data_IF_185521148536
#
_entry.id   IF_185521148536
#
_cell.length_a   1.000
_cell.length_b   1.000
_cell.length_c   1.000
_cell.angle_alpha   90.00
_cell.angle_beta   90.00
_cell.angle_gamma   90.00
#
_symmetry.space_group_name_H-M   'P 1'
#
loop_
_entity.id
_entity.type
_entity.pdbx_description
1 polymer ?
#
# COMPACT_ATOMS: atom_id res chain seq x y z
N UNK A 1 -21.05 -15.14 -41.01
CA UNK A 1 -20.17 -14.54 -40.03
C UNK A 1 -20.45 -13.99 -38.74
N UNK A 2 -20.09 -14.69 -38.14
CA UNK A 2 -19.91 -14.29 -36.76
C UNK A 2 -18.46 -14.76 -37.01
N UNK A 3 -17.77 -13.60 -35.93
CA UNK A 3 -15.81 -13.67 -36.07
C UNK A 3 -16.09 -13.79 -34.97
N UNK A 4 -15.12 -15.10 -34.46
CA UNK A 4 -14.01 -16.13 -33.94
C UNK A 4 -13.79 -14.56 -32.71
N UNK A 5 -14.69 -15.40 -31.18
CA UNK A 5 -14.35 -14.64 -30.15
C UNK A 5 -12.90 -15.73 -29.50
N UNK A 6 -11.38 -15.21 -29.79
CA UNK A 6 -10.67 -16.00 -28.83
C UNK A 6 -10.94 -16.98 -27.42
N UNK A 7 -11.10 -18.14 -27.45
CA UNK A 7 -11.37 -18.82 -25.93
C UNK A 7 -10.55 -17.90 -25.00
N UNK A 8 -10.63 -17.40 -24.56
CA UNK A 8 -9.57 -17.08 -23.75
C UNK A 8 -9.13 -18.26 -22.81
N UNK A 9 -8.90 -19.48 -22.69
CA UNK A 9 -8.34 -20.16 -21.84
C UNK A 9 -8.20 -19.78 -20.40
N UNK A 10 -9.04 -21.25 -19.81
CA UNK A 10 -8.62 -21.12 -18.28
C UNK A 10 -7.70 -21.51 -18.20
N UNK A 11 -6.56 -20.21 -17.76
CA UNK A 11 -5.35 -20.12 -16.98
C UNK A 11 -5.44 -20.79 -15.52
N UNK A 12 -5.16 -22.32 -15.65
CA UNK A 12 -5.04 -22.73 -14.42
C UNK A 12 -3.74 -22.31 -13.60
N UNK A 13 -3.95 -22.20 -12.04
CA UNK A 13 -2.88 -21.94 -11.46
C UNK A 13 -3.31 -23.03 -10.10
N UNK A 14 -2.16 -22.98 -9.42
CA UNK A 14 -2.18 -23.96 -8.28
C UNK A 14 -3.09 -24.98 -7.45
N UNK A 15 -3.95 -23.07 -7.44
CA UNK A 15 -4.71 -23.14 -6.12
C UNK A 15 -5.97 -22.37 -7.34
N UNK A 16 -6.99 -23.26 -7.31
CA UNK A 16 -8.29 -23.41 -8.33
C UNK A 16 -8.94 -22.10 -8.31
N UNK A 17 -8.21 -21.18 -7.94
CA UNK A 17 -9.04 -20.28 -8.01
C UNK A 17 -8.57 -19.35 -9.81
N UNK A 18 -9.81 -18.33 -10.37
CA UNK A 18 -9.77 -18.43 -11.39
C UNK A 18 -9.30 -16.79 -11.45
N UNK A 19 -9.32 -16.04 -12.69
CA UNK A 19 -9.03 -14.30 -12.67
C UNK A 19 -10.36 -14.18 -12.72
N UNK A 20 -11.47 -14.84 -12.54
CA UNK A 20 -12.90 -13.56 -12.24
C UNK A 20 -12.91 -13.26 -10.77
N UNK A 21 -12.00 -14.34 -9.94
CA UNK A 21 -12.49 -13.91 -8.72
C UNK A 21 -12.01 -12.40 -8.01
N UNK A 22 -12.32 -11.94 -7.25
CA UNK A 22 -11.90 -10.11 -6.66
C UNK A 22 -10.73 -10.61 -6.51
N UNK A 23 -10.11 -11.75 -5.45
CA UNK A 23 -9.00 -11.72 -5.07
C UNK A 23 -8.09 -13.03 -5.90
N UNK A 24 -6.89 -13.14 -5.51
CA UNK A 24 -6.33 -14.34 -5.76
C UNK A 24 -4.60 -14.32 -4.99
N UNK A 25 -4.56 -15.38 -4.49
CA UNK A 25 -3.27 -15.57 -4.04
C UNK A 25 -2.26 -16.61 -4.33
N UNK A 26 -1.08 -16.15 -4.03
CA UNK A 26 0.35 -17.18 -4.22
C UNK A 26 0.87 -17.40 -3.13
N UNK A 27 1.49 -19.03 -2.89
CA UNK A 27 2.31 -18.70 -1.84
C UNK A 27 4.00 -18.47 -2.00
N UNK A 28 4.05 -18.05 -0.94
CA UNK A 28 5.52 -17.27 -0.89
C UNK A 28 6.40 -17.65 0.01
N UNK A 29 8.10 -17.54 -0.07
CA UNK A 29 9.14 -17.95 0.75
C UNK A 29 9.81 -17.02 0.71
N UNK A 30 10.05 -16.18 2.46
CA UNK A 30 10.84 -15.59 2.72
C UNK A 30 12.26 -15.83 2.94
N UNK A 31 13.26 -15.61 2.50
CA UNK A 31 14.90 -15.22 3.65
C UNK A 31 15.57 -13.81 3.58
N UNK A 32 15.44 -14.10 4.86
CA UNK A 32 16.22 -12.88 5.80
C UNK A 32 17.54 -13.24 6.20
N UNK A 33 18.77 -12.01 6.00
CA UNK A 33 19.73 -12.15 6.15
C UNK A 33 19.92 -11.35 7.69
N UNK A 34 21.13 -11.75 8.62
CA UNK A 34 21.16 -11.35 9.65
C UNK A 34 23.10 -10.96 9.79
N UNK A 35 23.32 -9.34 9.63
CA UNK A 35 24.78 -9.18 9.52
C UNK A 35 24.90 -8.43 10.62
N UNK A 36 26.40 -8.72 11.28
CA UNK A 36 27.27 -7.93 12.27
C UNK A 36 26.73 -6.12 11.80
N UNK A 37 25.96 -5.73 12.96
CA UNK A 37 26.08 -4.01 13.13
C UNK A 37 27.13 -3.52 13.12
N UNK A 38 27.83 -2.65 12.44
CA UNK A 38 28.85 -1.69 12.48
C UNK A 38 28.36 -0.87 13.55
N UNK A 39 27.81 -1.06 14.03
CA UNK A 39 27.08 0.32 15.38
C UNK A 39 27.54 -0.41 17.18
N UNK A 40 27.58 0.50 18.15
CA UNK A 40 27.34 0.21 19.20
C UNK A 40 26.13 -0.22 20.14
N UNK A 41 24.67 0.30 19.05
CA UNK A 41 23.98 0.23 20.08
C UNK A 41 22.83 -0.88 19.74
N UNK A 42 23.36 -1.77 18.55
CA UNK A 42 22.62 -3.05 18.16
C UNK A 42 24.16 -4.08 17.82
N UNK A 43 23.58 -5.49 17.95
CA UNK A 43 25.40 -6.53 17.67
C UNK A 43 24.79 -7.06 16.19
N UNK A 44 23.41 -6.70 15.61
CA UNK A 44 22.99 -7.09 14.35
C UNK A 44 22.01 -6.45 13.91
N UNK A 45 22.23 -6.75 12.19
CA UNK A 45 21.31 -6.21 11.36
C UNK A 45 20.60 -7.02 10.73
N UNK A 46 19.02 -7.02 10.65
CA UNK A 46 18.24 -8.04 9.80
C UNK A 46 17.70 -7.25 8.91
N UNK A 47 17.54 -8.23 7.57
CA UNK A 47 16.76 -7.62 6.27
C UNK A 47 16.20 -8.60 5.53
N UNK A 48 14.88 -8.70 5.25
CA UNK A 48 14.49 -9.35 3.85
C UNK A 48 15.04 -9.30 2.69
N UNK A 49 15.39 -10.43 2.09
CA UNK A 49 16.62 -10.61 0.89
C UNK A 49 16.47 -11.03 -0.36
N UNK A 50 15.39 -12.15 -0.18
CA UNK A 50 14.74 -12.72 -0.96
C UNK A 50 13.58 -13.55 -0.86
N UNK A 51 13.00 -13.78 -2.34
CA UNK A 51 11.62 -14.34 -2.16
C UNK A 51 11.62 -15.55 -3.06
N UNK A 52 10.99 -16.43 -2.52
CA UNK A 52 10.93 -17.86 -3.05
C UNK A 52 9.34 -18.07 -3.51
N UNK A 53 9.14 -18.24 -4.97
CA UNK A 53 8.11 -18.48 -5.27
C UNK A 53 7.61 -20.24 -4.36
N UNK A 54 6.08 -20.52 -4.15
CA UNK A 54 5.75 -21.46 -3.24
C UNK A 54 6.41 -21.58 -1.98
N UNK A 55 5.81 -22.89 -1.12
CA UNK A 55 5.80 -22.65 0.65
C UNK A 55 7.20 -23.83 0.58
N UNK A 56 8.13 -23.05 1.31
CA UNK A 56 9.43 -24.30 1.64
C UNK A 56 8.86 -24.75 2.66
N UNK A 57 9.66 -26.00 2.82
CA UNK A 57 9.20 -27.20 4.16
C UNK A 57 10.14 -26.55 5.14
N UNK A 58 10.51 -25.72 5.45
CA UNK A 58 11.37 -25.49 6.84
C UNK A 58 10.28 -24.70 8.07
N UNK A 59 10.39 -24.73 9.14
CA UNK A 59 10.26 -24.33 10.21
C UNK A 59 10.92 -22.30 10.18
N UNK A 60 10.30 -21.79 10.79
CA UNK A 60 10.71 -19.86 10.75
C UNK A 60 12.01 -20.49 11.44
N UNK A 61 12.51 -18.64 10.99
CA UNK A 61 13.70 -18.83 11.62
C UNK A 61 15.17 -19.92 11.29
N UNK A 62 14.56 -21.04 10.92
CA UNK A 62 15.55 -22.13 9.94
C UNK A 62 16.86 -21.65 9.20
N UNK A 63 18.29 -21.48 10.34
CA UNK A 63 19.12 -21.26 8.98
C UNK A 63 19.45 -22.15 8.00
N UNK A 64 19.71 -21.20 7.15
CA UNK A 64 20.20 -21.65 5.29
C UNK A 64 21.78 -21.88 5.45
N UNK A 65 22.18 -23.31 5.55
CA UNK A 65 23.75 -23.20 5.10
C UNK A 65 24.78 -22.55 6.40
N UNK A 66 25.75 -22.46 5.50
CA UNK A 66 26.77 -22.27 6.73
C UNK A 66 26.76 -20.58 6.87
N UNK A 67 26.89 -19.73 7.76
CA UNK A 67 27.71 -18.24 7.64
C UNK A 67 29.04 -18.34 7.14
N UNK A 68 28.61 -17.01 6.17
CA UNK A 68 29.85 -16.39 5.43
C UNK A 68 30.25 -15.72 5.22
N UNK A 69 31.09 -15.02 5.17
CA UNK A 69 31.44 -13.35 5.30
C UNK A 69 30.35 -12.44 6.24
N UNK A 70 30.44 -13.05 7.43
CA UNK A 70 29.57 -12.51 8.75
C UNK A 70 28.05 -12.16 7.88
N UNK A 71 27.73 -13.08 7.33
CA UNK A 71 26.58 -13.05 7.07
C UNK A 71 25.82 -14.43 7.06
N UNK A 72 24.94 -14.22 7.75
CA UNK A 72 23.93 -15.81 8.02
C UNK A 72 22.52 -15.50 6.99
N UNK A 73 21.97 -16.56 6.90
CA UNK A 73 20.33 -16.50 6.16
C UNK A 73 19.78 -17.22 6.57
N UNK A 74 18.36 -17.05 6.79
CA UNK A 74 17.72 -17.75 7.82
C UNK A 74 16.19 -17.90 6.54
N UNK A 75 15.70 -18.62 7.02
CA UNK A 75 13.85 -19.14 6.32
C UNK A 75 13.10 -18.29 7.39
N UNK A 76 12.24 -16.92 6.51
CA UNK A 76 11.93 -16.44 8.06
C UNK A 76 10.62 -16.85 7.71
N UNK A 77 9.96 -17.40 7.05
CA UNK A 77 8.89 -17.70 7.20
C UNK A 77 8.20 -18.49 5.62
N UNK A 78 7.01 -18.93 5.88
CA UNK A 78 5.99 -18.38 4.62
C UNK A 78 4.90 -17.93 4.39
N UNK A 79 4.00 -17.09 3.86
CA UNK A 79 2.77 -16.36 3.48
C UNK A 79 2.28 -16.51 2.48
N UNK A 80 0.97 -16.16 2.65
CA UNK A 80 0.04 -15.96 0.57
C UNK A 80 0.34 -14.48 0.18
N UNK A 81 1.12 -14.46 -0.58
CA UNK A 81 0.85 -13.16 -1.50
C UNK A 81 -0.50 -12.98 -2.53
N UNK A 82 -1.00 -12.05 -1.74
CA UNK A 82 -2.50 -11.75 -1.91
C UNK A 82 -3.12 -10.27 -3.04
N UNK A 83 -3.32 -10.82 -4.16
CA UNK A 83 -3.91 -9.94 -5.20
C UNK A 83 -5.37 -9.49 -4.71
N UNK A 84 -6.18 -7.95 -4.63
CA UNK A 84 -6.81 -7.65 -4.83
C UNK A 84 -7.74 -7.00 -6.05
N UNK A 85 -8.45 -6.82 -6.55
CA UNK A 85 -8.79 -5.88 -7.96
C UNK A 85 -8.77 -4.36 -7.16
N UNK A 86 -8.88 -3.88 -5.98
CA UNK A 86 -9.22 -2.59 -5.82
C UNK A 86 -7.53 -1.82 -5.89
N UNK A 87 -6.41 -2.63 -6.08
CA UNK A 87 -5.60 -2.29 -5.93
C UNK A 87 -4.74 -2.49 -7.12
N UNK A 88 -5.25 -2.53 -8.42
CA UNK A 88 -4.69 -2.57 -9.50
C UNK A 88 -3.91 -1.41 -10.22
N UNK A 89 -4.18 -0.32 -9.91
CA UNK A 89 -3.61 0.88 -10.02
C UNK A 89 -2.00 0.85 -9.58
N UNK A 90 -2.15 0.56 -7.55
CA UNK A 90 -0.97 0.11 -7.32
C UNK A 90 -0.15 -0.95 -7.76
N UNK A 91 -0.55 -1.52 -7.73
CA UNK A 91 0.21 -3.21 -8.54
C UNK A 91 0.58 -2.50 -10.12
N UNK A 92 0.31 -1.85 -11.00
CA UNK A 92 0.90 -1.11 -11.94
C UNK A 92 1.79 -0.62 -11.73
N UNK A 93 1.62 0.49 -11.03
CA UNK A 93 2.63 1.74 -10.29
C UNK A 93 4.28 0.89 -9.72
N UNK A 94 4.30 0.28 -9.26
CA UNK A 94 4.95 -1.20 -8.49
C UNK A 94 5.76 -1.87 -10.01
N UNK A 95 4.93 -2.22 -10.88
CA UNK A 95 5.28 -2.68 -12.01
C UNK A 95 6.20 -2.03 -12.55
N UNK A 96 5.43 -0.98 -12.85
CA UNK A 96 6.52 0.05 -13.84
C UNK A 96 7.85 0.62 -13.05
N UNK A 97 7.86 0.57 -11.99
CA UNK A 97 9.03 1.08 -10.93
C UNK A 97 10.30 -0.05 -10.81
N UNK A 98 10.37 -0.23 -9.75
CA UNK A 98 11.31 -1.50 -9.60
C UNK A 98 11.08 -2.64 -9.06
N UNK A 99 9.82 -3.27 -9.49
CA UNK A 99 9.08 -4.05 -9.52
C UNK A 99 9.66 -5.13 -8.33
N UNK A 100 8.83 -4.80 -7.16
CA UNK A 100 9.29 -5.16 -5.62
C UNK A 100 8.69 -6.15 -5.17
N UNK A 101 8.58 -6.90 -4.37
CA UNK A 101 7.69 -7.27 -3.33
C UNK A 101 8.20 -6.50 -1.96
N UNK A 102 7.12 -5.98 -1.52
CA UNK A 102 7.19 -5.59 -0.23
C UNK A 102 7.12 -6.84 1.22
N UNK A 103 8.01 -6.95 1.74
CA UNK A 103 8.26 -7.79 2.90
C UNK A 103 7.90 -7.19 4.59
N UNK A 104 6.88 -7.25 5.00
CA UNK A 104 6.93 -6.63 6.46
C UNK A 104 7.55 -8.01 7.17
N UNK A 105 8.13 -7.40 8.32
CA UNK A 105 8.66 -8.46 9.49
C UNK A 105 7.90 -8.07 10.78
N UNK A 106 7.51 -8.39 11.80
CA UNK A 106 7.53 -7.81 13.00
C UNK A 106 8.52 -8.24 14.01
N UNK A 107 8.75 -7.25 14.75
CA UNK A 107 9.43 -7.55 15.97
C UNK A 107 8.66 -8.75 16.75
N UNK A 108 9.69 -9.17 17.27
CA UNK A 108 8.75 -10.33 18.74
C UNK A 108 9.58 -10.84 19.86
N UNK A 109 8.84 -10.75 20.81
CA UNK A 109 9.20 -11.07 22.35
C UNK A 109 9.48 -12.47 22.79
N UNK A 110 10.50 -13.00 21.85
CA UNK A 110 10.95 -14.78 22.50
C UNK A 110 11.53 -14.69 21.92
N UNK A 111 12.04 -15.88 21.50
CA UNK A 111 13.31 -16.66 20.79
C UNK A 111 13.44 -16.27 19.60
N UNK A 112 12.99 -15.74 19.13
CA UNK A 112 12.85 -15.36 16.99
C UNK A 112 12.76 -13.75 17.41
N UNK A 113 13.74 -13.37 16.67
CA UNK A 113 13.86 -11.46 16.89
C UNK A 113 12.61 -11.06 15.79
N UNK A 114 12.25 -11.99 14.80
CA UNK A 114 10.91 -11.54 14.02
C UNK A 114 10.19 -12.49 13.50
N UNK A 115 8.79 -11.96 13.31
CA UNK A 115 7.66 -12.75 12.99
C UNK A 115 7.55 -12.10 11.17
N UNK A 116 7.60 -13.27 10.05
CA UNK A 116 6.89 -12.64 9.03
C UNK A 116 5.41 -12.53 9.03
N UNK A 117 5.12 -11.50 8.98
CA UNK A 117 3.85 -10.50 8.66
C UNK A 117 2.90 -10.69 7.77
N UNK A 118 3.62 -10.06 6.48
CA UNK A 118 2.72 -10.58 5.34
C UNK A 118 4.15 -9.54 4.26
N UNK A 119 3.82 -10.19 3.09
CA UNK A 119 3.92 -9.73 1.99
C UNK A 119 3.30 -9.15 0.62
N UNK A 120 3.63 -8.33 0.57
CA UNK A 120 2.30 -7.33 -0.36
C UNK A 120 3.10 -6.95 -1.60
N UNK A 121 2.59 -6.70 -3.33
CA UNK A 121 2.98 -6.13 -3.91
C UNK A 121 2.34 -4.57 -4.59
N UNK A 122 1.71 -4.27 -3.44
CA UNK A 122 1.10 -2.85 -2.89
C UNK A 122 2.02 -1.73 -2.86
N UNK A 123 2.55 -0.62 -3.15
CA UNK A 123 3.38 0.38 -2.23
C UNK A 123 2.23 1.24 -1.52
N UNK A 124 1.10 0.99 -1.52
CA UNK A 124 0.37 1.69 -0.43
C UNK A 124 0.03 0.98 0.49
N UNK A 125 0.06 -0.42 0.98
CA UNK A 125 -0.10 -0.95 2.20
C UNK A 125 1.32 -1.24 2.34
N UNK A 126 2.30 -1.13 1.95
CA UNK A 126 3.47 -0.99 2.72
C UNK A 126 3.76 0.49 3.20
N UNK A 127 3.31 1.58 2.57
CA UNK A 127 3.16 2.93 3.26
C UNK A 127 2.43 2.71 4.72
N UNK A 128 1.32 1.82 4.58
CA UNK A 128 0.96 2.15 5.85
C UNK A 128 1.53 1.32 7.07
N UNK A 129 2.01 0.17 6.82
CA UNK A 129 3.01 -0.07 7.62
C UNK A 129 4.28 0.45 8.30
N UNK A 130 5.05 1.27 7.10
CA UNK A 130 6.19 2.65 7.75
C UNK A 130 5.50 3.11 8.12
N UNK A 131 4.17 3.85 8.38
CA UNK A 131 3.88 4.74 9.32
C UNK A 131 3.73 4.35 10.55
N UNK A 132 3.59 2.65 10.19
CA UNK A 132 3.15 2.40 12.09
C UNK A 132 4.24 2.86 13.03
N UNK A 133 6.17 2.62 12.21
CA UNK A 133 7.26 3.05 12.91
C UNK A 133 7.56 1.67 13.26
N UNK A 134 6.86 0.07 13.98
CA UNK A 134 7.08 -1.03 14.92
C UNK A 134 7.60 -2.24 13.90
N UNK A 135 7.66 -2.11 12.36
CA UNK A 135 7.59 -3.06 11.74
C UNK A 135 8.68 -2.76 10.84
N UNK A 136 9.52 -3.89 10.79
CA UNK A 136 10.61 -4.02 9.75
C UNK A 136 10.13 -4.58 8.20
N UNK A 137 10.28 -3.29 7.32
CA UNK A 137 9.42 -3.56 5.86
C UNK A 137 10.87 -3.28 4.82
N UNK A 138 10.76 -3.98 4.27
CA UNK A 138 12.02 -4.71 3.07
C UNK A 138 11.71 -4.65 1.64
N UNK A 139 12.03 -3.78 0.64
CA UNK A 139 11.96 -3.87 -0.66
C UNK A 139 12.29 -5.27 -1.61
N UNK A 140 12.36 -6.27 -1.53
CA UNK A 140 12.44 -7.51 -1.98
C UNK A 140 12.26 -7.14 -3.43
N UNK A 141 13.05 -7.41 -4.59
CA UNK A 141 13.26 -7.70 -6.08
C UNK A 141 12.31 -9.10 -6.46
N UNK A 142 11.04 -8.82 -7.08
CA UNK A 142 10.43 -9.87 -7.07
C UNK A 142 10.78 -10.90 -8.30
N UNK A 143 10.32 -12.30 -8.49
CA UNK A 143 10.67 -12.61 -9.86
C UNK A 143 10.18 -12.43 -11.50
N UNK A 144 10.12 -12.55 -12.50
CA UNK A 144 9.71 -12.55 -13.23
C UNK A 144 8.34 -13.74 -13.57
N UNK A 145 8.29 -14.42 -13.08
CA UNK A 145 7.05 -15.49 -12.64
C UNK A 145 5.83 -15.22 -12.19
N UNK A 146 6.17 -13.78 -10.77
CA UNK A 146 5.29 -13.34 -10.09
C UNK A 146 4.98 -11.99 -10.79
N UNK A 147 5.98 -11.16 -11.08
CA UNK A 147 5.77 -10.00 -11.90
C UNK A 147 4.57 -10.17 -12.44
N UNK A 148 5.21 -11.51 -14.21
CA UNK A 148 4.10 -12.02 -15.21
C UNK A 148 2.80 -12.17 -14.90
N UNK A 149 2.61 -12.45 -13.44
CA UNK A 149 1.33 -13.57 -12.42
C UNK A 149 0.68 -11.85 -12.29
N UNK A 150 1.49 -11.18 -11.50
CA UNK A 150 0.47 -9.62 -10.92
C UNK A 150 0.03 -9.07 -12.59
N UNK A 151 0.81 -8.65 -13.75
CA UNK A 151 0.46 -8.15 -14.79
C UNK A 151 -0.59 -8.68 -15.27
N UNK A 152 -1.01 -10.18 -15.42
CA UNK A 152 -1.97 -10.60 -16.00
C UNK A 152 -3.17 -10.24 -15.25
N UNK A 153 -3.04 -10.49 -13.71
CA UNK A 153 -4.02 -10.16 -12.91
C UNK A 153 -4.95 -8.64 -12.94
N UNK A 154 -3.98 -7.64 -13.51
CA UNK A 154 -3.92 -6.47 -13.53
C UNK A 154 -4.99 -6.19 -15.09
N UNK A 155 -4.36 -7.15 -16.51
CA UNK A 155 -5.37 -6.71 -17.05
C UNK A 155 -6.34 -6.87 -17.45
N UNK A 156 -7.12 -8.72 -17.03
CA UNK A 156 -7.98 -8.60 -16.22
C UNK A 156 -8.84 -7.67 -15.69
N UNK A 157 -8.60 -7.35 -14.41
CA UNK A 157 -9.05 -6.47 -13.30
C UNK A 157 -9.34 -4.63 -13.62
N UNK A 158 -7.93 -4.34 -14.40
CA UNK A 158 -8.03 -3.16 -14.42
C UNK A 158 -8.83 -2.65 -15.34
N UNK A 159 -9.97 -1.76 -15.03
CA UNK A 159 -10.56 -0.88 -15.76
C UNK A 159 -10.14 0.40 -15.83
N UNK A 160 -9.70 1.04 -16.68
CA UNK A 160 -9.31 2.14 -16.90
C UNK A 160 -10.22 3.08 -16.47
N UNK A 161 -10.70 3.93 -15.49
CA UNK A 161 -11.59 5.07 -15.39
C UNK A 161 -11.38 6.43 -15.74
N UNK A 162 -11.36 6.87 -17.09
CA UNK A 162 -11.36 7.80 -17.82
C UNK A 162 -11.88 9.01 -16.72
N UNK A 163 -10.50 9.83 -16.23
CA UNK A 163 -10.78 10.64 -15.60
C UNK A 163 -12.24 11.88 -15.50
N UNK A 164 -13.04 11.56 -15.08
CA UNK A 164 -14.07 12.55 -15.20
C UNK A 164 -13.76 13.78 -14.25
N UNK A 165 -12.98 14.99 -14.53
CA UNK A 165 -13.08 15.84 -14.27
C UNK A 165 -14.51 16.65 -13.63
N UNK A 166 -14.67 16.82 -12.27
CA UNK A 166 -15.49 17.17 -11.74
C UNK A 166 -16.06 18.81 -11.92
N UNK A 167 -17.25 19.15 -12.99
CA UNK A 167 -17.34 20.22 -13.08
C UNK A 167 -18.01 21.10 -12.01
N UNK A 168 -17.17 21.75 -11.32
CA UNK A 168 -17.66 22.75 -10.20
C UNK A 168 -19.57 23.39 -10.64
N UNK A 169 -20.13 22.92 -10.23
CA UNK A 169 -21.09 23.22 -9.99
C UNK A 169 -21.17 24.65 -9.88
N UNK A 170 -21.41 25.71 -10.63
CA UNK A 170 -21.39 26.93 -10.61
C UNK A 170 -22.75 27.67 -9.51
N UNK A 171 -22.11 27.61 -8.50
CA UNK A 171 -22.98 28.27 -7.48
C UNK A 171 -23.17 29.54 -7.70
N UNK A 172 -24.62 30.08 -8.75
CA UNK A 172 -25.15 31.27 -8.56
C UNK A 172 -24.93 32.34 -7.10
N UNK A 173 -23.87 33.28 -7.03
CA UNK A 173 -23.39 33.81 -5.76
C UNK A 173 -24.70 34.43 -5.16
N UNK A 174 -25.20 35.31 -6.68
CA UNK A 174 -26.73 36.14 -5.97
C UNK A 174 -28.11 35.50 -5.56
N UNK A 175 -28.18 33.72 -5.08
CA UNK A 175 -28.98 33.25 -4.47
C UNK A 175 -28.53 33.17 -2.92
N UNK A 176 -27.60 33.55 -2.40
CA UNK A 176 -26.88 33.81 -1.32
C UNK A 176 -26.68 35.01 -0.27
N UNK A 177 -27.41 36.09 -0.91
CA UNK A 177 -26.86 37.28 -0.47
C UNK A 177 -28.08 38.09 0.36
N UNK A 178 -29.36 37.35 0.17
CA UNK A 178 -30.94 37.53 0.74
C UNK A 178 -31.33 37.13 1.90
N UNK A 179 -30.90 36.64 3.11
CA UNK A 179 -30.51 35.75 4.37
C UNK A 179 -29.65 35.47 5.33
N UNK A 180 -29.37 36.79 5.54
CA UNK A 180 -28.94 37.07 7.13
C UNK A 180 -28.84 38.97 7.08
N UNK A 181 -29.58 38.96 8.24
CA UNK A 181 -29.63 40.18 8.93
C UNK A 181 -28.65 40.72 9.61
N UNK A 182 -28.23 41.65 9.61
CA UNK A 182 -27.15 42.02 10.70
C UNK A 182 -26.82 41.86 12.11
N UNK A 183 -25.91 41.32 12.52
CA UNK A 183 -26.10 40.87 14.39
C UNK A 183 -25.98 42.21 14.38
N UNK A 184 -25.80 43.11 14.01
CA UNK A 184 -25.65 44.68 14.99
C UNK A 184 -26.90 45.36 15.02
N UNK A 185 -28.16 45.22 14.51
CA UNK A 185 -29.74 45.61 14.76
C UNK A 185 -30.31 45.46 16.10
N UNK A 186 -29.51 45.09 17.59
CA UNK A 186 -29.82 45.07 18.57
C UNK A 186 -28.91 45.92 19.71
N UNK A 187 -28.90 47.27 19.72
CA UNK A 187 -28.79 48.03 20.65
C UNK A 187 -28.79 49.83 21.02
N UNK A 188 -29.52 49.90 21.81
CA UNK A 188 -29.95 51.13 21.82
C UNK A 188 -29.43 52.40 22.10
N UNK A 189 -28.99 53.78 22.24
CA UNK A 189 -29.14 55.00 22.70
C UNK A 189 -27.64 55.27 22.56
N UNK A 190 -26.94 56.59 21.92
CA UNK A 190 -26.36 57.08 22.57
C UNK A 190 -26.80 58.30 21.96
N UNK A 191 -26.82 59.42 23.47
CA UNK A 191 -27.04 60.99 22.39
C UNK A 191 -26.37 61.94 21.58
N UNK A 192 -26.84 62.24 20.53
CA UNK A 192 -25.99 63.27 20.20
C UNK A 192 -25.10 64.86 20.68
N UNK A 193 -24.64 65.17 20.56
CA UNK A 193 -23.94 66.89 20.98
C UNK A 193 -24.19 67.66 20.02
N UNK A 194 -25.46 68.61 19.65
CA UNK A 194 -25.75 69.32 19.09
C UNK A 194 -25.13 70.78 19.24
N UNK A 195 -23.99 70.75 18.68
CA UNK A 195 -23.77 72.62 18.68
C UNK A 195 -24.74 73.50 18.36
N UNK A 196 -24.10 74.64 18.98
CA UNK A 196 -24.73 75.84 18.64
C UNK A 196 -24.57 76.09 17.16
N UNK A 197 -25.12 77.21 16.28
CA UNK A 197 -25.27 77.60 15.41
C UNK A 197 -26.73 77.98 15.01
N UNK A 198 -27.37 79.15 15.14
CA UNK A 198 -27.14 80.64 15.06
C UNK A 198 -27.36 81.06 13.64
N UNK A 199 -28.63 81.16 13.95
CA UNK A 199 -29.15 82.61 12.36
C UNK A 199 -30.76 83.05 13.01
N UNK A 200 -31.17 84.08 12.97
CA UNK A 200 -32.51 84.78 13.13
C UNK A 200 -32.48 85.20 14.01
#
# INVERSE_FOLDING_TARGET
MLSNLPEMGQIFFETGKTFVDKEIGRQVSVIAERRAAVSRWADHVWRAVAILDGQAAAAPFTQLGEERDGVARFFAGATQLLLHRKETEAYRMNLAGDRVLYVIMRPEEGELPFTLHDVTASPHDAQDHLDSGDELVEAVPMSEEIASWIEAFCDFHHVETPFKKRRRDEVDIEELKFSKEPIYARTGRFPSPESSKGDG
#
